data_IF_174883011543
#
_entry.id   IF_174883011543
#
_cell.length_a   1.000
_cell.length_b   1.000
_cell.length_c   1.000
_cell.angle_alpha   90.00
_cell.angle_beta   90.00
_cell.angle_gamma   90.00
#
_symmetry.space_group_name_H-M   'P 1'
#
loop_
_entity.id
_entity.type
_entity.pdbx_description
1 polymer ?
#
# COMPACT_ATOMS: atom_id res chain seq x y z
N UNK A 1 -35.58 -39.10 115.75
CA UNK A 1 -36.43 -39.29 114.69
C UNK A 1 -36.93 -38.36 114.06
N UNK A 2 -37.33 -36.75 114.63
CA UNK A 2 -37.51 -35.49 113.60
C UNK A 2 -36.09 -35.09 112.65
N UNK A 3 -34.87 -35.28 113.40
CA UNK A 3 -33.77 -35.19 112.58
C UNK A 3 -33.58 -35.51 111.68
N UNK A 4 -33.91 -37.04 111.44
CA UNK A 4 -33.28 -38.05 110.63
C UNK A 4 -34.52 -37.53 109.95
N UNK A 5 -35.82 -37.21 109.82
CA UNK A 5 -36.32 -36.86 108.64
C UNK A 5 -36.30 -35.86 108.18
N UNK A 6 -35.87 -35.05 108.94
CA UNK A 6 -35.61 -33.11 108.13
C UNK A 6 -34.46 -33.53 107.41
N UNK A 7 -33.22 -34.41 107.74
CA UNK A 7 -31.86 -34.59 106.78
C UNK A 7 -32.50 -34.94 105.32
N UNK A 8 -33.35 -36.66 105.54
CA UNK A 8 -33.85 -37.17 104.85
C UNK A 8 -34.83 -35.78 103.68
N UNK A 9 -35.92 -34.84 104.30
CA UNK A 9 -36.48 -34.34 103.45
C UNK A 9 -35.68 -33.24 102.69
N UNK A 10 -33.78 -32.59 103.23
CA UNK A 10 -33.51 -31.74 102.84
C UNK A 10 -32.81 -32.22 101.36
N UNK A 11 -31.91 -33.79 101.49
CA UNK A 11 -31.58 -34.48 100.19
C UNK A 11 -32.36 -34.56 99.31
N UNK A 12 -33.78 -34.95 99.44
CA UNK A 12 -34.82 -34.86 98.44
C UNK A 12 -35.30 -33.46 97.69
N UNK A 13 -35.04 -32.59 98.61
CA UNK A 13 -34.82 -31.42 97.49
C UNK A 13 -33.79 -30.92 97.02
N UNK A 14 -32.99 -31.56 97.49
CA UNK A 14 -31.40 -31.22 96.43
C UNK A 14 -31.86 -31.97 95.14
N UNK A 15 -32.15 -33.47 95.42
CA UNK A 15 -31.92 -33.95 93.86
C UNK A 15 -32.78 -34.13 93.42
N UNK A 16 -34.08 -33.65 93.55
CA UNK A 16 -35.01 -32.93 93.10
C UNK A 16 -34.62 -31.59 92.39
N UNK A 17 -34.02 -30.93 92.42
CA UNK A 17 -33.53 -29.59 92.46
C UNK A 17 -32.15 -29.88 90.88
N UNK A 18 -31.41 -30.90 91.27
CA UNK A 18 -30.46 -31.40 90.58
C UNK A 18 -30.90 -32.06 89.38
N UNK A 19 -31.92 -33.55 89.26
CA UNK A 19 -32.81 -33.86 88.42
C UNK A 19 -33.56 -32.84 87.68
N UNK A 20 -34.20 -31.44 87.83
CA UNK A 20 -34.76 -30.51 87.20
C UNK A 20 -34.11 -29.89 86.80
N UNK A 21 -32.51 -29.24 86.70
CA UNK A 21 -31.37 -28.90 86.53
C UNK A 21 -30.95 -29.91 85.14
N UNK A 22 -30.77 -30.93 85.39
CA UNK A 22 -30.35 -31.93 84.41
C UNK A 22 -31.44 -32.08 83.10
N UNK A 23 -33.02 -32.18 83.25
CA UNK A 23 -34.40 -32.07 82.10
C UNK A 23 -34.07 -30.88 81.57
N UNK A 24 -33.74 -29.52 82.21
CA UNK A 24 -33.38 -27.89 81.50
C UNK A 24 -32.29 -28.39 80.56
N UNK A 25 -30.92 -29.35 81.02
CA UNK A 25 -29.91 -28.99 80.17
C UNK A 25 -30.31 -30.12 79.22
N UNK A 26 -31.03 -31.25 79.17
CA UNK A 26 -31.24 -32.08 77.92
C UNK A 26 -31.84 -31.73 77.17
N UNK A 27 -33.22 -30.68 77.84
CA UNK A 27 -33.36 -30.04 76.37
C UNK A 27 -33.53 -29.02 76.08
N UNK A 28 -32.60 -28.18 76.76
CA UNK A 28 -31.25 -27.57 75.67
C UNK A 28 -30.69 -27.60 74.60
N UNK A 29 -30.07 -29.33 74.94
CA UNK A 29 -29.26 -30.24 73.93
C UNK A 29 -29.99 -30.75 72.99
N UNK A 30 -31.24 -31.35 73.24
CA UNK A 30 -32.13 -32.32 72.49
C UNK A 30 -32.80 -30.50 71.59
N UNK A 31 -33.06 -29.47 71.56
CA UNK A 31 -33.03 -28.38 70.98
C UNK A 31 -32.18 -28.02 69.97
N UNK A 32 -30.90 -28.42 70.47
CA UNK A 32 -29.31 -27.86 69.44
C UNK A 32 -29.41 -28.57 68.34
N UNK A 33 -29.43 -30.42 69.43
CA UNK A 33 -29.32 -31.19 68.52
C UNK A 33 -30.46 -31.24 67.36
N UNK A 34 -31.97 -30.72 67.34
CA UNK A 34 -32.83 -30.70 66.37
C UNK A 34 -32.37 -29.23 65.33
N UNK A 35 -31.85 -28.73 65.27
CA UNK A 35 -31.57 -27.29 64.78
C UNK A 35 -30.10 -27.86 63.93
N UNK A 36 -29.51 -29.04 64.10
CA UNK A 36 -28.30 -29.59 63.56
C UNK A 36 -28.55 -29.99 61.47
N UNK A 37 -29.67 -30.65 62.02
CA UNK A 37 -29.79 -31.24 60.26
C UNK A 37 -30.11 -30.01 59.02
N UNK A 38 -31.11 -28.54 59.74
CA UNK A 38 -31.08 -27.55 59.20
C UNK A 38 -30.00 -27.21 58.61
N UNK A 39 -29.06 -26.71 59.44
CA UNK A 39 -27.45 -26.21 59.47
C UNK A 39 -26.70 -26.68 58.29
N UNK A 40 -27.19 -28.25 58.51
CA UNK A 40 -26.50 -29.36 57.56
C UNK A 40 -26.90 -29.33 56.44
N UNK A 41 -28.18 -28.84 56.31
CA UNK A 41 -28.53 -28.77 54.66
C UNK A 41 -28.71 -27.31 54.03
N UNK A 42 -28.39 -26.22 55.00
CA UNK A 42 -27.96 -25.01 55.04
C UNK A 42 -26.41 -24.86 54.06
N UNK A 43 -25.53 -25.56 54.52
CA UNK A 43 -24.28 -26.06 54.25
C UNK A 43 -23.87 -26.79 52.62
N UNK A 44 -25.18 -27.86 52.95
CA UNK A 44 -24.44 -28.63 51.87
C UNK A 44 -25.27 -28.07 50.58
N UNK A 45 -26.72 -26.86 50.53
CA UNK A 45 -26.77 -26.19 49.73
C UNK A 45 -25.93 -25.39 49.25
N UNK A 46 -24.95 -24.42 50.04
CA UNK A 46 -24.61 -23.66 49.96
C UNK A 46 -22.47 -24.06 48.90
N UNK A 47 -22.73 -25.36 49.67
CA UNK A 47 -21.45 -26.24 48.82
C UNK A 47 -21.80 -26.30 47.66
N UNK A 48 -22.82 -26.31 46.94
CA UNK A 48 -23.67 -27.48 46.14
C UNK A 48 -23.56 -26.10 45.06
N UNK A 49 -23.93 -24.73 45.31
CA UNK A 49 -23.82 -23.76 45.07
C UNK A 49 -22.97 -23.25 44.12
N UNK A 50 -21.58 -23.34 45.37
CA UNK A 50 -20.18 -22.89 45.25
C UNK A 50 -19.37 -23.55 44.14
N UNK A 51 -19.71 -25.15 44.48
CA UNK A 51 -19.41 -25.95 42.91
C UNK A 51 -19.63 -25.60 41.52
N UNK A 52 -21.06 -25.69 41.78
CA UNK A 52 -21.55 -25.24 40.57
C UNK A 52 -21.15 -23.89 39.63
N UNK A 53 -20.73 -22.62 40.78
CA UNK A 53 -20.53 -21.43 40.54
C UNK A 53 -18.88 -21.46 39.93
N UNK A 54 -17.87 -21.85 40.54
CA UNK A 54 -16.99 -22.42 40.46
C UNK A 54 -16.63 -23.20 38.36
N UNK A 55 -17.17 -24.54 38.34
CA UNK A 55 -17.44 -25.12 37.33
C UNK A 55 -18.10 -24.43 35.88
N UNK A 56 -18.80 -23.26 36.41
CA UNK A 56 -19.48 -22.57 35.26
C UNK A 56 -18.13 -21.71 35.44
N UNK A 57 -18.10 -20.69 36.12
CA UNK A 57 -16.41 -19.86 35.66
C UNK A 57 -15.36 -20.54 35.16
N UNK A 58 -15.02 -21.99 35.64
CA UNK A 58 -13.99 -22.11 34.83
C UNK A 58 -14.59 -22.38 33.56
N UNK A 59 -15.66 -23.18 32.89
CA UNK A 59 -16.30 -23.09 31.69
C UNK A 59 -16.31 -21.77 30.93
N UNK A 60 -16.40 -20.72 31.56
CA UNK A 60 -16.32 -19.60 30.70
C UNK A 60 -14.97 -19.00 30.63
N UNK A 61 -14.24 -18.91 31.16
CA UNK A 61 -12.62 -18.97 31.23
C UNK A 61 -11.98 -19.59 30.15
N UNK A 62 -12.18 -20.67 30.03
CA UNK A 62 -11.94 -22.03 28.76
C UNK A 62 -12.66 -20.98 27.38
N UNK A 63 -13.76 -21.19 27.51
CA UNK A 63 -14.08 -20.11 26.11
C UNK A 63 -13.70 -18.74 25.74
N UNK A 64 -12.98 -18.51 26.83
CA UNK A 64 -12.61 -17.11 26.44
C UNK A 64 -11.32 -17.16 25.62
N UNK A 65 -10.66 -17.67 26.60
CA UNK A 65 -9.01 -18.71 25.95
C UNK A 65 -9.14 -19.08 24.48
N UNK A 66 -10.14 -19.99 24.69
CA UNK A 66 -10.56 -20.50 22.99
C UNK A 66 -10.50 -19.41 22.10
N UNK A 67 -11.64 -18.17 22.43
CA UNK A 67 -11.93 -17.36 21.63
C UNK A 67 -10.90 -16.16 21.63
N UNK A 68 -10.16 -16.14 22.23
CA UNK A 68 -8.64 -15.45 21.88
C UNK A 68 -8.04 -15.97 21.08
N UNK A 69 -7.46 -17.12 21.21
CA UNK A 69 -6.69 -18.23 20.40
C UNK A 69 -7.42 -18.25 18.82
N UNK A 70 -8.93 -18.14 18.42
CA UNK A 70 -9.18 -18.37 17.70
C UNK A 70 -9.45 -16.90 16.59
N UNK A 71 -9.31 -15.98 17.55
CA UNK A 71 -9.34 -14.45 17.20
C UNK A 71 -7.72 -14.32 16.62
N UNK A 72 -6.73 -14.85 17.34
CA UNK A 72 -5.52 -14.39 17.07
C UNK A 72 -5.25 -15.35 15.70
N UNK A 73 -5.49 -16.42 15.89
CA UNK A 73 -5.53 -17.51 14.09
C UNK A 73 -6.09 -16.90 13.22
N UNK A 74 -7.13 -16.31 13.06
CA UNK A 74 -8.19 -15.31 12.15
C UNK A 74 -7.38 -14.32 11.76
N UNK A 75 -6.46 -13.46 12.90
CA UNK A 75 -5.60 -12.58 12.50
C UNK A 75 -4.68 -12.88 11.75
N UNK A 76 -3.91 -13.79 11.84
CA UNK A 76 -2.76 -14.15 11.39
C UNK A 76 -3.15 -14.75 10.08
N UNK A 77 -4.16 -15.21 9.82
CA UNK A 77 -4.53 -16.25 8.58
C UNK A 77 -5.27 -15.53 7.51
N UNK A 78 -5.83 -14.15 8.24
CA UNK A 78 -6.45 -12.62 7.17
C UNK A 78 -4.84 -12.04 7.13
N UNK A 79 -3.77 -11.92 7.48
CA UNK A 79 -2.03 -11.89 6.59
C UNK A 79 -1.80 -12.58 5.95
N UNK A 80 -2.13 -13.84 5.95
CA UNK A 80 -1.24 -14.70 4.88
C UNK A 80 -2.17 -15.23 3.58
N UNK A 81 -3.82 -14.58 3.73
CA UNK A 81 -4.62 -14.95 3.05
C UNK A 81 -4.73 -14.61 1.54
N UNK A 82 -3.38 -13.73 1.68
CA UNK A 82 -3.31 -13.23 0.28
C UNK A 82 -2.90 -14.43 -0.88
N UNK A 83 -4.59 -14.95 -1.23
CA UNK A 83 -3.81 -15.87 -2.34
C UNK A 83 -4.23 -15.62 -3.93
N UNK A 84 -2.89 -14.93 -4.49
CA UNK A 84 -3.07 -14.39 -5.86
C UNK A 84 -4.53 -15.02 -6.39
N UNK A 85 -5.53 -14.84 -6.63
CA UNK A 85 -6.13 -15.67 -7.57
C UNK A 85 -5.80 -15.53 -9.49
N UNK A 86 -5.33 -14.62 -9.33
CA UNK A 86 -5.17 -13.70 -10.63
C UNK A 86 -3.62 -13.26 -10.56
N UNK A 87 -2.19 -13.75 -10.88
CA UNK A 87 -1.30 -13.02 -11.36
C UNK A 87 -1.34 -12.22 -12.44
N UNK A 88 -1.12 -10.92 -11.88
CA UNK A 88 -1.26 -9.81 -12.97
C UNK A 88 -0.26 -10.21 -14.15
N UNK A 89 -0.93 -10.72 -15.34
CA UNK A 89 -0.28 -11.44 -16.91
C UNK A 89 0.71 -10.13 -17.36
N UNK A 90 1.55 -10.13 -16.93
CA UNK A 90 2.40 -8.61 -17.90
C UNK A 90 2.15 -8.70 -18.94
N UNK A 91 1.43 -7.78 -19.45
CA UNK A 91 1.21 -7.19 -21.06
C UNK A 91 2.86 -7.51 -21.41
N UNK A 92 2.55 -8.58 -22.84
CA UNK A 92 3.68 -9.20 -23.33
C UNK A 92 4.01 -7.67 -24.55
N UNK A 93 2.96 -6.86 -24.76
CA UNK A 93 3.22 -6.06 -25.56
C UNK A 93 3.64 -4.24 -24.73
N UNK A 94 4.21 -3.60 -25.26
CA UNK A 94 4.78 -2.59 -24.76
C UNK A 94 3.26 -1.44 -24.76
N UNK A 95 3.06 -1.12 -23.54
CA UNK A 95 2.06 0.33 -23.35
C UNK A 95 2.12 1.04 -24.03
N UNK A 96 3.28 1.44 -24.59
CA UNK A 96 4.15 2.64 -24.96
C UNK A 96 4.39 2.39 -26.29
N UNK A 97 4.68 3.72 -27.19
CA UNK A 97 4.33 3.66 -28.46
C UNK A 97 5.31 2.75 -29.63
N UNK A 98 4.45 2.63 -30.58
CA UNK A 98 5.50 1.40 -31.90
C UNK A 98 6.37 2.26 -32.29
N UNK A 99 7.94 1.54 -31.32
CA UNK A 99 9.20 1.85 -31.34
C UNK A 99 9.45 2.29 -33.01
N UNK A 100 8.48 1.12 -34.41
CA UNK A 100 9.20 1.04 -35.63
C UNK A 100 8.13 2.70 -36.31
N UNK A 101 7.14 2.51 -35.71
CA UNK A 101 6.84 4.06 -36.19
C UNK A 101 7.05 5.47 -36.25
N UNK A 102 7.62 5.81 -34.73
CA UNK A 102 8.75 6.94 -34.40
C UNK A 102 9.62 6.71 -35.42
N UNK A 103 10.48 5.45 -35.31
CA UNK A 103 11.97 5.45 -36.46
C UNK A 103 11.35 5.81 -38.12
N UNK A 104 10.20 5.92 -38.03
CA UNK A 104 9.76 5.75 -39.48
C UNK A 104 9.33 7.29 -39.62
N UNK A 105 8.82 8.05 -39.05
CA UNK A 105 8.37 9.87 -38.54
C UNK A 105 9.96 10.33 -38.37
N UNK A 106 10.69 10.00 -37.58
CA UNK A 106 11.97 10.47 -37.35
C UNK A 106 13.18 10.66 -38.58
N UNK A 107 12.67 9.68 -39.19
CA UNK A 107 13.79 9.44 -40.33
C UNK A 107 13.08 10.07 -42.08
N UNK A 108 11.73 10.44 -42.08
CA UNK A 108 10.96 10.95 -42.76
C UNK A 108 10.85 12.37 -42.51
N UNK A 109 10.89 12.72 -41.47
CA UNK A 109 11.16 13.98 -40.87
C UNK A 109 12.43 14.60 -41.38
N UNK A 110 13.39 13.84 -40.54
CA UNK A 110 14.44 14.89 -41.13
C UNK A 110 15.07 14.73 -42.68
N UNK A 111 14.60 14.13 -43.20
CA UNK A 111 15.09 14.12 -45.23
C UNK A 111 13.91 15.49 -45.14
N UNK A 112 12.52 15.27 -45.07
CA UNK A 112 11.78 16.74 -45.32
C UNK A 112 12.24 17.98 -44.56
N UNK A 113 13.21 18.27 -43.44
CA UNK A 113 13.57 19.10 -42.80
C UNK A 113 14.85 19.92 -43.97
N UNK A 114 15.53 18.49 -44.29
CA UNK A 114 16.46 18.69 -44.81
C UNK A 114 16.43 19.29 -46.06
N UNK A 115 15.28 18.57 -47.22
CA UNK A 115 15.19 19.08 -48.37
C UNK A 115 14.90 20.67 -47.96
N UNK A 116 13.78 20.53 -47.20
CA UNK A 116 12.79 22.03 -47.26
C UNK A 116 14.17 23.03 -46.75
N UNK A 117 15.15 22.81 -45.80
CA UNK A 117 16.03 23.74 -45.71
C UNK A 117 16.75 24.10 -47.10
N UNK A 118 17.29 23.22 -47.85
CA UNK A 118 18.29 23.41 -49.08
C UNK A 118 17.69 24.22 -50.00
N UNK A 119 15.90 23.93 -50.03
CA UNK A 119 15.15 24.69 -51.10
C UNK A 119 15.27 26.41 -50.47
N UNK A 120 14.97 26.39 -49.27
CA UNK A 120 14.97 27.97 -48.38
C UNK A 120 16.25 28.61 -48.67
N UNK A 121 17.28 27.08 -48.66
CA UNK A 121 18.90 28.10 -48.60
C UNK A 121 18.83 28.71 -50.48
N UNK A 122 18.46 28.13 -51.51
CA UNK A 122 18.60 28.10 -52.30
C UNK A 122 17.58 29.31 -53.15
N UNK A 123 16.33 29.41 -52.47
CA UNK A 123 15.16 30.75 -52.37
C UNK A 123 16.02 32.30 -51.64
N UNK A 124 16.50 32.23 -50.66
CA UNK A 124 17.50 33.00 -49.72
C UNK A 124 18.58 33.42 -50.64
N UNK A 125 19.53 32.99 -51.66
CA UNK A 125 20.56 32.85 -52.34
C UNK A 125 20.23 33.60 -53.61
N UNK A 126 20.32 34.82 -53.58
CA UNK A 126 20.27 35.63 -54.54
C UNK A 126 21.13 36.05 -55.51
N UNK A 127 22.12 34.79 -56.04
CA UNK A 127 23.41 34.48 -56.48
C UNK A 127 23.54 34.23 -57.67
N UNK A 128 23.64 34.70 -59.08
CA UNK A 128 23.35 34.46 -60.63
C UNK A 128 24.73 33.56 -60.64
N UNK A 129 24.41 32.65 -60.55
CA UNK A 129 25.91 31.54 -61.35
C UNK A 129 25.76 31.29 -62.75
N UNK A 130 25.30 31.71 -63.38
CA UNK A 130 25.49 31.11 -64.71
C UNK A 130 25.39 32.73 -65.75
N UNK A 131 26.31 32.88 -66.66
CA UNK A 131 25.87 33.53 -68.07
C UNK A 131 24.93 33.26 -68.78
N UNK A 132 23.96 32.89 -68.73
CA UNK A 132 22.74 32.80 -69.74
C UNK A 132 21.33 33.05 -68.63
N UNK A 133 21.68 33.00 -67.17
CA UNK A 133 20.76 33.70 -66.37
C UNK A 133 20.43 35.21 -66.28
N UNK A 134 21.81 35.84 -66.98
CA UNK A 134 22.21 36.97 -66.85
C UNK A 134 21.88 37.85 -68.32
N UNK A 135 22.13 36.99 -69.17
CA UNK A 135 21.59 37.17 -70.76
C UNK A 135 20.07 37.31 -70.54
N UNK A 136 19.46 36.57 -70.27
CA UNK A 136 17.71 36.34 -70.00
C UNK A 136 17.43 38.02 -69.58
N UNK A 137 17.88 38.08 -68.59
CA UNK A 137 17.38 39.22 -67.88
C UNK A 137 17.69 40.57 -68.42
N UNK A 138 19.30 40.88 -68.56
CA UNK A 138 19.56 42.15 -69.32
C UNK A 138 20.16 41.72 -71.05
N UNK A 139 19.25 42.37 -72.17
CA UNK A 139 19.68 41.94 -73.13
C UNK A 139 20.49 43.11 -74.15
N UNK A 140 21.64 42.53 -72.96
CA UNK A 140 23.26 43.25 -73.96
C UNK A 140 24.04 42.37 -73.66
N UNK A 141 24.88 42.32 -74.57
CA UNK A 141 25.90 41.29 -75.38
C UNK A 141 26.90 41.29 -74.48
N UNK A 142 27.03 39.67 -73.93
CA UNK A 142 28.75 39.41 -73.04
C UNK A 142 29.88 39.64 -74.15
N UNK A 143 30.53 41.28 -73.78
CA UNK A 143 31.73 40.91 -74.53
C UNK A 143 33.12 39.90 -73.90
N UNK A 144 32.94 40.06 -72.80
CA UNK A 144 34.12 39.00 -71.78
C UNK A 144 33.44 38.41 -70.70
N UNK A 145 34.22 37.39 -70.46
CA UNK A 145 33.92 36.68 -69.00
C UNK A 145 35.19 36.88 -68.45
N UNK A 146 34.99 37.17 -66.94
CA UNK A 146 36.04 37.53 -66.04
C UNK A 146 36.16 36.46 -65.22
N UNK A 147 37.14 35.82 -65.75
CA UNK A 147 37.15 34.41 -64.28
C UNK A 147 37.29 34.51 -63.07
N UNK A 148 36.08 34.28 -62.15
CA UNK A 148 36.14 34.54 -60.69
C UNK A 148 37.74 33.85 -59.76
N UNK A 149 38.77 34.43 -59.69
CA UNK A 149 39.69 34.15 -58.79
C UNK A 149 39.88 34.11 -57.54
N UNK A 150 39.18 32.30 -57.08
CA UNK A 150 38.98 32.52 -55.70
C UNK A 150 40.54 32.31 -54.89
N UNK A 151 39.99 33.42 -54.11
CA UNK A 151 41.53 33.82 -53.25
C UNK A 151 41.18 32.42 -52.10
N UNK A 152 42.54 32.04 -51.45
CA UNK A 152 42.25 31.27 -50.60
C UNK A 152 42.03 31.52 -49.27
N UNK A 153 41.12 33.00 -48.92
CA UNK A 153 40.55 33.01 -47.62
C UNK A 153 38.87 32.95 -48.23
N UNK A 154 38.67 33.17 -49.10
CA UNK A 154 37.38 32.93 -49.54
C UNK A 154 37.16 31.32 -49.59
N UNK A 155 38.05 30.21 -50.28
CA UNK A 155 37.74 28.63 -49.93
C UNK A 155 37.78 28.79 -48.48
N UNK A 156 38.44 28.91 -47.42
CA UNK A 156 38.30 28.72 -46.02
C UNK A 156 37.18 29.30 -45.62
N UNK A 157 36.31 30.64 -46.18
CA UNK A 157 35.47 30.90 -45.28
C UNK A 157 34.19 29.84 -45.85
N UNK A 158 34.20 29.45 -47.33
CA UNK A 158 33.35 28.75 -47.55
C UNK A 158 33.64 27.18 -46.70
N UNK A 159 34.79 26.39 -46.93
CA UNK A 159 34.73 25.30 -45.93
C UNK A 159 34.23 26.08 -44.36
N UNK A 160 34.83 26.95 -43.53
CA UNK A 160 34.31 27.19 -42.48
C UNK A 160 32.83 27.37 -42.29
N UNK A 161 31.99 28.21 -43.21
CA UNK A 161 30.46 28.47 -43.18
C UNK A 161 29.97 26.88 -43.19
N UNK A 162 30.24 25.85 -44.28
CA UNK A 162 29.88 24.36 -44.26
C UNK A 162 29.63 23.80 -42.88
N UNK A 163 31.21 23.79 -42.70
CA UNK A 163 31.36 23.06 -41.59
C UNK A 163 30.69 23.56 -39.71
N UNK A 164 30.16 24.64 -40.46
CA UNK A 164 29.13 25.41 -38.94
C UNK A 164 27.53 25.38 -39.53
N UNK A 165 27.67 24.74 -40.95
CA UNK A 165 26.21 24.36 -41.28
C UNK A 165 25.97 22.74 -41.24
N UNK A 166 26.98 22.25 -41.15
CA UNK A 166 27.62 20.86 -41.46
C UNK A 166 27.17 20.21 -39.62
N UNK A 167 27.84 21.46 -38.31
CA UNK A 167 27.38 20.91 -36.84
C UNK A 167 26.12 21.37 -36.98
N UNK A 168 25.52 22.45 -37.18
CA UNK A 168 24.19 22.69 -36.60
C UNK A 168 23.14 21.79 -37.40
N UNK A 169 23.50 21.35 -38.56
CA UNK A 169 22.51 19.93 -38.65
C UNK A 169 22.63 18.32 -37.55
N UNK A 170 23.86 18.29 -37.32
CA UNK A 170 24.21 17.24 -36.69
C UNK A 170 23.83 17.51 -35.09
N UNK A 171 24.16 18.77 -34.76
CA UNK A 171 23.09 19.29 -33.41
C UNK A 171 21.80 19.05 -33.61
N UNK A 172 21.19 19.49 -34.53
CA UNK A 172 19.62 19.41 -35.12
C UNK A 172 19.04 17.47 -34.81
N UNK A 173 19.77 17.20 -35.20
CA UNK A 173 19.46 15.67 -35.39
C UNK A 173 19.84 14.82 -34.18
N UNK A 174 20.78 15.39 -33.48
CA UNK A 174 21.21 14.66 -31.90
C UNK A 174 19.94 15.17 -30.66
N UNK A 175 19.29 16.37 -30.93
CA UNK A 175 18.40 16.93 -30.33
C UNK A 175 16.77 16.18 -30.79
N UNK A 176 16.62 15.94 -32.08
CA UNK A 176 15.59 15.41 -32.43
C UNK A 176 15.89 13.63 -31.52
N UNK A 177 16.63 12.76 -31.88
CA UNK A 177 16.86 11.85 -31.35
C UNK A 177 16.88 11.64 -30.05
N UNK A 178 17.64 12.66 -29.38
CA UNK A 178 17.36 13.01 -27.99
C UNK A 178 15.99 12.88 -27.71
N UNK A 179 15.28 13.85 -28.34
CA UNK A 179 13.43 14.33 -27.70
C UNK A 179 12.81 12.84 -27.55
N UNK A 180 13.34 12.17 -28.82
CA UNK A 180 12.48 10.94 -29.39
C UNK A 180 12.71 10.01 -27.93
N UNK A 181 13.78 9.83 -27.79
CA UNK A 181 14.35 8.83 -26.43
C UNK A 181 14.06 9.58 -25.09
N UNK A 182 13.69 10.58 -24.98
CA UNK A 182 13.12 11.38 -23.89
C UNK A 182 11.73 11.10 -23.35
N UNK A 183 11.48 11.04 -25.01
CA UNK A 183 9.64 10.82 -24.97
C UNK A 183 9.71 9.21 -24.44
N UNK A 184 10.12 8.70 -25.13
CA UNK A 184 10.06 6.99 -25.04
C UNK A 184 9.86 6.80 -23.38
N UNK A 185 11.12 6.90 -22.71
CA UNK A 185 11.83 7.14 -21.25
C UNK A 185 10.27 7.68 -20.52
N UNK A 186 9.91 8.90 -20.94
CA UNK A 186 9.28 9.82 -19.75
C UNK A 186 8.05 9.32 -20.22
N UNK A 187 7.26 8.43 -20.74
CA UNK A 187 5.65 7.77 -20.84
C UNK A 187 5.32 6.95 -19.07
N UNK A 188 6.05 7.36 -18.74
CA UNK A 188 5.38 7.02 -16.67
C UNK A 188 4.98 7.82 -16.78
N UNK A 189 5.43 9.03 -16.70
CA UNK A 189 4.62 10.56 -16.10
C UNK A 189 3.44 11.08 -16.50
N UNK A 190 3.32 10.52 -18.31
CA UNK A 190 1.84 10.71 -18.61
C UNK A 190 0.93 10.03 -18.90
N UNK A 191 1.52 8.53 -18.36
CA UNK A 191 -0.06 7.59 -18.27
C UNK A 191 0.05 7.97 -16.67
N UNK A 192 0.10 8.38 -15.64
CA UNK A 192 -0.53 9.00 -14.35
C UNK A 192 -1.21 10.23 -14.64
N UNK A 193 -1.30 11.17 -15.43
CA UNK A 193 -2.03 11.93 -15.48
C UNK A 193 -3.08 11.78 -16.11
N UNK A 194 -3.04 10.92 -17.37
CA UNK A 194 -4.93 10.31 -18.14
C UNK A 194 -5.10 9.47 -17.00
N UNK A 195 -4.93 9.02 -16.32
CA UNK A 195 -5.64 7.84 -15.43
C UNK A 195 -6.16 8.22 -14.30
N UNK A 196 -6.20 9.85 -13.79
CA UNK A 196 -6.69 10.21 -12.65
C UNK A 196 -7.58 11.15 -12.77
N UNK A 197 -8.67 10.74 -14.27
CA UNK A 197 -9.66 11.11 -14.41
C UNK A 197 -10.99 10.34 -14.97
N UNK A 198 -10.60 9.11 -14.64
CA UNK A 198 -11.21 7.54 -14.62
C UNK A 198 -12.08 7.66 -13.52
N UNK A 199 -12.88 8.19 -13.20
CA UNK A 199 -13.87 8.18 -11.66
C UNK A 199 -15.15 8.62 -11.60
N UNK A 200 -16.60 8.53 -12.04
CA UNK A 200 -17.10 8.42 -11.73
C UNK A 200 -18.17 7.35 -12.77
#
# INVERSE_FOLDING_TARGET
>A
MKEALSEAEADIKVFKGEERRLKEAIASYQARIENVPRREQEFRELARDYDSTRELYQSLLKRYEEAQLAESMEQRQKGEQFRVLDTAIPRLEPAAPNRVQLLVIAVLGSLALAVGAVMLAERIDTSFHTVDELRTFSALPVLVSIPLIITRRDSRRRHWRMRLAASAACIALALIVGAAYFAAHGNERLVSLLVRNGGS
#
